data_IF_552815835961
#
_entry.id   IF_552815835961
#
_cell.length_a   1.000
_cell.length_b   1.000
_cell.length_c   1.000
_cell.angle_alpha   90.00
_cell.angle_beta   90.00
_cell.angle_gamma   90.00
#
_symmetry.space_group_name_H-M   'P 1'
#
loop_
_entity.id
_entity.type
_entity.pdbx_description
1 polymer ?
#
# COMPACT_ATOMS: atom_id res chain seq x y z
N UNK A 1 27.09 17.13 12.02
CA UNK A 1 26.21 16.84 10.98
C UNK A 1 25.35 15.82 11.45
N UNK A 2 24.45 15.31 12.30
CA UNK A 2 23.69 14.59 13.10
C UNK A 2 23.41 13.29 12.19
N UNK A 3 23.34 12.01 12.78
CA UNK A 3 23.05 10.87 11.66
C UNK A 3 21.41 11.19 11.09
N UNK A 4 20.73 11.57 11.82
CA UNK A 4 19.47 12.17 12.05
C UNK A 4 19.21 12.97 10.70
N UNK A 5 20.03 13.84 10.57
CA UNK A 5 20.23 14.77 8.73
C UNK A 5 20.86 13.94 7.56
N UNK A 6 21.11 13.11 7.50
CA UNK A 6 21.78 12.10 6.72
C UNK A 6 20.70 10.96 6.60
N UNK A 7 19.52 10.53 7.38
CA UNK A 7 19.05 9.74 7.19
C UNK A 7 17.67 10.22 6.63
N UNK A 8 17.30 11.77 6.90
CA UNK A 8 16.28 12.86 6.37
C UNK A 8 16.29 12.90 4.76
N UNK A 9 17.55 13.23 4.76
CA UNK A 9 18.11 13.39 3.14
C UNK A 9 18.56 12.47 2.56
N UNK A 10 18.57 11.11 2.73
CA UNK A 10 18.63 9.80 2.34
C UNK A 10 17.09 9.40 1.77
N UNK A 11 16.57 9.91 2.62
CA UNK A 11 14.93 9.87 2.32
C UNK A 11 14.17 10.89 1.64
N UNK A 12 14.84 11.56 1.19
CA UNK A 12 14.45 13.15 0.36
C UNK A 12 14.84 12.30 -1.04
N UNK A 13 16.22 11.61 -1.25
CA UNK A 13 16.62 11.40 -2.79
C UNK A 13 15.92 10.13 -3.26
N UNK A 14 14.79 10.28 -4.03
CA UNK A 14 13.80 9.46 -4.79
C UNK A 14 13.14 7.74 -4.27
N UNK A 15 11.93 8.27 -3.52
CA UNK A 15 10.83 7.21 -2.92
C UNK A 15 9.88 7.73 -4.14
N UNK A 16 9.53 6.94 -4.85
CA UNK A 16 8.22 6.98 -5.40
C UNK A 16 7.20 7.27 -4.41
N UNK A 17 6.73 8.44 -4.33
CA UNK A 17 5.54 8.73 -3.01
C UNK A 17 4.67 7.63 -2.57
N UNK A 18 4.51 6.73 -3.44
CA UNK A 18 3.32 5.41 -3.47
C UNK A 18 4.02 4.51 -2.10
N UNK A 19 5.01 4.51 -2.50
CA UNK A 19 6.25 3.77 -1.88
C UNK A 19 6.36 4.10 -0.04
N UNK A 20 6.14 5.09 0.05
CA UNK A 20 6.68 5.99 1.22
C UNK A 20 5.54 5.57 1.94
N UNK A 21 4.69 6.38 1.06
CA UNK A 21 2.90 6.27 1.76
C UNK A 21 2.39 4.88 2.23
N UNK A 22 2.91 3.53 1.38
CA UNK A 22 2.66 1.92 1.53
C UNK A 22 3.06 1.65 3.23
N UNK A 23 4.82 2.65 2.82
CA UNK A 23 5.51 2.09 4.42
C UNK A 23 4.79 2.37 5.45
N UNK A 24 4.41 3.74 5.80
CA UNK A 24 3.57 4.58 6.70
C UNK A 24 2.21 4.00 7.35
N UNK A 25 1.87 3.83 5.90
CA UNK A 25 0.48 2.78 6.20
C UNK A 25 0.90 1.26 6.99
N UNK A 26 1.69 0.59 6.54
CA UNK A 26 2.02 -0.47 7.39
C UNK A 26 2.61 -0.17 9.01
N UNK A 27 3.39 0.68 9.40
CA UNK A 27 3.97 1.76 10.18
C UNK A 27 2.89 1.62 11.23
N UNK A 28 2.25 2.06 10.59
CA UNK A 28 0.70 2.97 11.47
C UNK A 28 -0.85 1.61 11.65
N UNK A 29 -0.54 0.87 11.02
CA UNK A 29 -1.79 -0.48 10.64
C UNK A 29 -1.20 -1.71 11.61
N UNK A 30 0.43 -2.16 11.37
CA UNK A 30 0.41 -3.32 11.66
C UNK A 30 0.45 -3.60 13.19
N UNK A 31 0.87 -2.27 14.10
CA UNK A 31 0.88 -2.40 15.45
C UNK A 31 -0.48 -2.26 15.66
N UNK A 32 -1.88 -2.39 15.22
CA UNK A 32 -3.27 -2.46 15.56
C UNK A 32 -3.62 -3.50 15.04
N UNK A 33 -3.32 -4.33 14.01
CA UNK A 33 -3.61 -5.52 13.96
C UNK A 33 -2.69 -6.39 14.52
N UNK A 34 -1.75 -6.23 15.06
CA UNK A 34 -1.19 -7.25 16.41
C UNK A 34 -1.50 -7.38 17.58
N UNK A 35 -2.52 -6.27 17.78
CA UNK A 35 -3.47 -5.94 19.06
C UNK A 35 -4.67 -6.86 19.13
N UNK A 36 -5.19 -7.20 17.61
CA UNK A 36 -6.09 -8.16 17.89
C UNK A 36 -6.38 -9.70 19.15
N UNK A 37 -8.11 -9.71 19.15
CA UNK A 37 -8.05 -10.69 19.74
C UNK A 37 -7.64 -11.85 19.14
N UNK A 38 -6.87 -13.28 19.83
CA UNK A 38 -5.97 -14.17 19.11
C UNK A 38 -6.87 -15.00 17.96
N UNK A 39 -7.87 -14.76 17.97
CA UNK A 39 -8.88 -15.28 16.84
C UNK A 39 -9.21 -14.71 15.58
N UNK A 40 -8.55 -13.68 16.03
CA UNK A 40 -8.96 -12.81 14.50
C UNK A 40 -7.65 -12.50 14.25
N UNK A 41 -6.80 -12.09 15.14
CA UNK A 41 -5.50 -12.62 14.86
C UNK A 41 -4.83 -13.05 13.86
N UNK A 42 -4.85 -14.67 13.77
CA UNK A 42 -4.50 -15.56 13.35
C UNK A 42 -5.42 -15.43 11.99
N UNK A 43 -6.39 -15.19 12.14
CA UNK A 43 -7.07 -15.18 10.53
C UNK A 43 -7.59 -14.06 10.03
N UNK A 44 -7.93 -12.70 10.29
CA UNK A 44 -7.91 -11.87 9.29
C UNK A 44 -6.86 -10.53 9.18
N UNK A 45 -6.11 -10.44 10.86
CA UNK A 45 -5.02 -9.84 11.07
C UNK A 45 -3.66 -10.20 10.30
N UNK A 46 -3.14 -11.61 10.35
CA UNK A 46 -2.21 -11.61 9.60
C UNK A 46 -2.24 -11.77 8.14
N UNK A 47 -3.72 -12.17 7.66
CA UNK A 47 -3.98 -11.93 6.54
C UNK A 47 -3.85 -10.33 5.39
N UNK A 48 -4.25 -8.98 6.31
CA UNK A 48 -3.85 -8.01 6.39
C UNK A 48 -2.42 -7.60 6.65
N UNK A 49 -1.62 -7.97 7.10
CA UNK A 49 -0.54 -7.84 7.11
C UNK A 49 0.26 -8.72 6.14
N UNK A 50 0.14 -9.48 5.87
CA UNK A 50 0.83 -10.06 4.88
C UNK A 50 0.14 -9.18 2.81
N UNK A 51 -0.90 -9.06 3.07
CA UNK A 51 -1.30 -7.77 2.19
C UNK A 51 -0.38 -6.83 1.50
N UNK A 52 -0.14 -6.09 3.19
CA UNK A 52 0.14 -4.64 2.90
C UNK A 52 1.87 -5.19 2.47
N UNK A 53 1.97 -5.78 3.27
CA UNK A 53 3.66 -6.55 2.75
C UNK A 53 3.99 -6.88 1.35
N UNK A 54 3.34 -7.40 1.07
CA UNK A 54 3.31 -7.70 -0.14
C UNK A 54 2.94 -6.39 -1.61
N UNK A 55 2.39 -5.79 -1.14
CA UNK A 55 1.66 -4.20 -1.78
C UNK A 55 3.03 -3.47 -1.88
N UNK A 56 3.74 -3.93 -0.54
CA UNK A 56 5.48 -2.34 -0.65
C UNK A 56 6.09 -3.36 -1.43
N UNK A 57 6.20 -4.96 -1.16
CA UNK A 57 7.34 -5.37 -2.00
C UNK A 57 6.93 -4.88 -3.78
N UNK A 58 5.66 -5.33 -3.96
CA UNK A 58 5.13 -5.18 -5.42
C UNK A 58 5.33 -3.83 -5.92
N UNK A 59 5.16 -2.56 -5.11
CA UNK A 59 5.33 -1.55 -5.73
C UNK A 59 7.18 -1.15 -5.61
N UNK A 60 7.60 -1.56 -4.86
CA UNK A 60 8.98 -2.13 -5.04
C UNK A 60 9.97 -2.79 -6.29
N UNK A 61 9.13 -3.70 -6.84
CA UNK A 61 9.32 -4.67 -7.73
C UNK A 61 8.84 -3.96 -9.29
N UNK A 62 7.60 -3.04 -9.06
CA UNK A 62 7.08 -2.77 -10.30
C UNK A 62 8.13 -0.93 -10.27
N UNK A 63 8.55 -0.69 -9.35
CA UNK A 63 9.80 0.36 -9.91
C UNK A 63 10.50 0.24 -11.16
N UNK A 64 11.21 -0.90 -10.53
CA UNK A 64 12.20 -1.68 -11.57
C UNK A 64 11.98 -1.95 -12.91
N UNK A 65 10.73 -2.52 -13.04
CA UNK A 65 10.68 -3.38 -13.78
C UNK A 65 10.54 -2.86 -15.16
N UNK A 66 10.86 -2.65 -16.65
CA UNK A 66 10.66 -2.27 -17.68
C UNK A 66 8.92 -2.67 -18.48
N UNK A 67 7.85 -3.84 -18.00
CA UNK A 67 6.67 -4.01 -18.50
C UNK A 67 6.07 -4.16 -17.05
N UNK A 68 5.79 -2.71 -16.41
CA UNK A 68 5.12 -3.01 -15.09
C UNK A 68 3.50 -2.49 -14.82
N UNK A 69 2.74 -2.70 -16.09
CA UNK A 69 1.45 -2.28 -15.86
C UNK A 69 0.71 -3.78 -15.66
N UNK A 70 0.60 -4.69 -15.93
CA UNK A 70 0.16 -5.95 -15.56
C UNK A 70 0.51 -6.00 -13.71
N UNK A 71 1.64 -5.96 -13.35
CA UNK A 71 1.95 -5.69 -12.04
C UNK A 71 0.95 -4.86 -11.59
N UNK A 72 1.52 -3.64 -11.67
CA UNK A 72 0.66 -2.58 -11.17
C UNK A 72 -1.31 -2.65 -11.16
N UNK A 73 -1.45 -3.55 -12.61
CA UNK A 73 -3.13 -3.58 -12.35
C UNK A 73 -3.36 -4.72 -11.10
N UNK A 74 -2.67 -5.72 -10.80
CA UNK A 74 -2.42 -6.78 -10.15
C UNK A 74 -3.05 -6.12 -8.32
N UNK A 75 -1.81 -5.46 -8.33
CA UNK A 75 -1.61 -4.37 -7.31
C UNK A 75 -2.82 -3.37 -6.75
N UNK A 76 -3.15 -2.70 -7.65
CA UNK A 76 -4.19 -2.48 -7.53
C UNK A 76 -5.67 -3.41 -7.11
N UNK A 77 -5.43 -4.20 -7.27
CA UNK A 77 -6.68 -5.50 -6.58
C UNK A 77 -6.85 -5.91 -5.72
N UNK A 78 -5.29 -5.72 -5.03
CA UNK A 78 -4.82 -6.30 -3.70
C UNK A 78 -4.97 -5.23 -2.75
N UNK A 79 -4.70 -4.08 -3.13
CA UNK A 79 -5.23 -2.37 -2.63
C UNK A 79 -6.70 -2.29 -1.99
N UNK A 80 -7.39 -3.09 -2.81
CA UNK A 80 -8.69 -3.30 -3.25
C UNK A 80 -9.80 -4.37 -1.95
N UNK A 81 -8.56 -5.75 -2.06
CA UNK A 81 -8.87 -6.78 -1.00
C UNK A 81 -8.23 -6.16 0.61
N UNK A 82 -7.76 -5.30 0.66
CA UNK A 82 -6.95 -4.46 2.14
C UNK A 82 -8.38 -3.80 2.15
N UNK A 83 -9.08 -2.37 1.29
CA UNK A 83 -9.94 -2.20 1.64
C UNK A 83 -11.16 -2.55 2.54
N UNK A 84 -11.46 -4.09 1.52
CA UNK A 84 -12.28 -4.30 2.39
C UNK A 84 -12.39 -5.36 3.58
N UNK A 85 -11.16 -6.28 3.72
CA UNK A 85 -10.89 -6.45 5.07
C UNK A 85 -10.80 -5.36 5.75
N UNK A 86 -10.17 -4.31 5.88
CA UNK A 86 -10.01 -3.23 6.43
C UNK A 86 -11.83 -3.10 7.42
N UNK A 87 -12.38 -2.65 5.74
CA UNK A 87 -13.70 -2.98 6.60
C UNK A 87 -14.69 -3.82 7.62
N UNK A 88 -14.26 -5.22 7.17
CA UNK A 88 -14.54 -6.49 7.59
C UNK A 88 -13.96 -5.99 9.39
N UNK A 89 -13.02 -5.78 9.73
CA UNK A 89 -12.50 -4.99 10.92
C UNK A 89 -13.34 -4.21 11.73
N UNK A 90 -14.01 -3.30 10.83
CA UNK A 90 -15.19 -2.21 11.68
C UNK A 90 -15.97 -3.05 12.11
N UNK A 91 -16.72 -3.85 10.70
CA UNK A 91 -18.04 -4.79 11.52
C UNK A 91 -17.90 -5.76 11.98
N UNK A 92 -16.64 -6.12 12.55
CA UNK A 92 -16.67 -6.85 13.80
C UNK A 92 -16.32 -6.25 14.77
N UNK A 93 -16.75 -5.14 14.95
CA UNK A 93 -16.27 -4.14 16.22
C UNK A 93 -14.76 -4.16 16.51
N UNK A 94 -13.85 -4.97 16.10
CA UNK A 94 -12.31 -5.22 15.86
C UNK A 94 -11.61 -3.66 16.47
N UNK A 95 -11.68 -2.48 15.12
CA UNK A 95 -10.95 -1.40 15.00
C UNK A 95 -12.46 -0.10 15.40
N UNK A 96 -12.01 0.48 16.21
CA UNK A 96 -13.09 1.78 16.36
C UNK A 96 -13.09 2.31 14.84
N UNK A 97 -13.85 2.99 15.12
CA UNK A 97 -14.63 4.45 13.43
C UNK A 97 -13.44 4.84 13.20
N UNK A 98 -13.00 5.68 14.10
CA UNK A 98 -12.07 6.68 14.08
C UNK A 98 -10.49 6.10 13.50
N UNK A 99 -10.51 4.67 13.72
CA UNK A 99 -8.90 3.96 13.57
C UNK A 99 -9.41 3.69 11.82
N UNK A 100 -10.66 3.53 11.78
CA UNK A 100 -11.28 2.67 10.34
C UNK A 100 -10.88 3.90 9.49
N UNK A 101 -11.43 5.28 9.89
CA UNK A 101 -11.59 6.33 9.16
C UNK A 101 -10.16 7.18 8.43
N UNK A 102 -8.92 6.88 9.67
CA UNK A 102 -7.93 7.25 9.15
C UNK A 102 -7.13 5.95 8.47
N UNK A 103 -7.37 4.72 9.00
CA UNK A 103 -6.49 3.93 7.54
C UNK A 103 -7.69 4.09 6.20
N UNK A 104 -8.56 4.40 5.93
CA UNK A 104 -9.66 4.34 4.76
C UNK A 104 -9.01 5.52 4.05
N UNK A 105 -8.88 6.35 4.37
CA UNK A 105 -7.91 7.78 4.30
C UNK A 105 -6.93 7.02 3.70
N UNK A 106 -6.05 6.78 3.96
CA UNK A 106 -4.53 6.53 3.75
C UNK A 106 -4.74 4.99 2.56
N UNK A 107 -5.40 4.01 2.61
CA UNK A 107 -5.32 3.50 1.41
C UNK A 107 -6.37 4.31 0.10
N UNK A 108 -6.86 5.10 0.34
CA UNK A 108 -7.45 6.06 -0.65
C UNK A 108 -6.18 6.80 -1.45
N UNK A 109 -5.30 7.27 -0.96
CA UNK A 109 -4.50 7.66 -1.07
C UNK A 109 -3.32 7.48 -1.94
N UNK A 110 -3.15 6.08 -1.38
CA UNK A 110 -2.40 5.10 -2.10
C UNK A 110 -2.86 4.99 -3.18
N UNK A 111 -4.12 4.59 -3.36
CA UNK A 111 -4.96 4.08 -4.66
C UNK A 111 -5.07 5.29 -5.60
N UNK A 112 -5.51 6.25 -5.37
CA UNK A 112 -5.29 7.41 -6.21
C UNK A 112 -3.77 7.44 -6.87
N UNK A 113 -2.70 7.42 -6.58
CA UNK A 113 -1.59 7.44 -6.98
C UNK A 113 -0.87 6.05 -7.64
N UNK A 114 -1.69 4.81 -7.06
CA UNK A 114 -1.54 3.71 -8.04
C UNK A 114 -2.35 3.89 -9.44
N UNK A 115 -3.20 4.08 -8.82
CA UNK A 115 -4.29 4.51 -10.09
C UNK A 115 -3.62 5.98 -11.55
N UNK A 116 -2.95 6.86 -11.08
CA UNK A 116 -2.32 7.83 -11.60
C UNK A 116 -1.15 7.19 -12.67
N UNK A 117 -0.31 6.20 -11.63
CA UNK A 117 0.50 5.63 -12.54
C UNK A 117 0.01 4.61 -13.18
N UNK A 118 -0.72 3.93 -12.71
CA UNK A 118 -1.32 2.73 -14.19
C UNK A 118 -1.85 3.45 -15.52
N UNK A 119 -2.65 4.81 -15.15
CA UNK A 119 -3.00 5.51 -16.50
C UNK A 119 -1.63 6.20 -17.34
N UNK A 120 -0.58 6.20 -16.67
CA UNK A 120 0.60 6.70 -17.00
C UNK A 120 1.20 5.79 -17.73
N UNK A 121 1.36 4.65 -17.33
CA UNK A 121 2.09 3.18 -18.44
C UNK A 121 0.82 2.74 -19.56
N UNK A 122 -0.39 3.01 -19.40
CA UNK A 122 -1.18 2.84 -20.18
C UNK A 122 -1.19 3.47 -21.55
N UNK A 123 -1.23 4.84 -21.36
CA UNK A 123 -0.61 6.11 -22.58
C UNK A 123 0.90 5.33 -23.17
N UNK A 124 1.78 5.11 -22.43
CA UNK A 124 3.01 4.61 -22.82
C UNK A 124 2.79 3.60 -23.72
N UNK A 125 2.05 2.49 -23.47
CA UNK A 125 2.04 1.27 -23.97
C UNK A 125 1.22 1.67 -25.45
N UNK A 126 -0.42 2.26 -25.20
CA UNK A 126 -0.76 2.94 -26.41
C UNK A 126 0.34 3.62 -27.55
N UNK A 127 1.13 4.45 -27.06
CA UNK A 127 2.45 5.23 -28.23
C UNK A 127 3.14 4.25 -28.82
N UNK A 128 3.41 2.41 -28.85
CA UNK A 128 4.17 1.79 -28.67
C UNK A 128 3.62 0.88 -29.71
N UNK A 129 2.42 0.84 -30.89
CA UNK A 129 2.14 -0.21 -31.25
C UNK A 129 2.46 -0.47 -32.75
N UNK A 130 3.75 0.21 -33.24
CA UNK A 130 4.08 -0.08 -34.47
C UNK A 130 6.31 0.10 -34.30
N UNK A 131 6.52 -1.01 -34.13
CA UNK A 131 7.51 -1.62 -34.07
C UNK A 131 7.51 -3.41 -34.42
#
# INVERSE_FOLDING_TARGET
>A
MTSSYLAEKINKMSELPIIQKTYDLIKWYVPILNRLPRDHKFTLGDRIITGLYDLLEGLILARYSPNKLNQLELLNGKLDILRHQTRILLDFELIKTERYEYIAKLINEIGTELGGWIKQQRKNTEKLPNL
#
